data_IF_387597689232
#
_entry.id   IF_387597689232
#
_cell.length_a   1.000
_cell.length_b   1.000
_cell.length_c   1.000
_cell.angle_alpha   90.00
_cell.angle_beta   90.00
_cell.angle_gamma   90.00
#
_symmetry.space_group_name_H-M   'P 1'
#
loop_
_entity.id
_entity.type
_entity.pdbx_description
1 polymer ?
#
# COMPACT_ATOMS: atom_id res chain seq x y z
N UNK A 1 -13.70 18.30 -1.06
CA UNK A 1 -13.21 18.08 -2.24
C UNK A 1 -13.27 19.10 -3.15
N UNK A 2 -14.55 19.99 -3.32
CA UNK A 2 -14.76 21.13 -4.12
C UNK A 2 -13.59 21.83 -3.92
N UNK A 3 -13.16 22.18 -3.08
CA UNK A 3 -11.87 23.21 -2.45
C UNK A 3 -10.84 23.17 -2.98
N UNK A 4 -10.58 21.71 -2.80
CA UNK A 4 -9.58 20.85 -3.72
C UNK A 4 -9.56 20.92 -5.47
N UNK A 5 -10.53 20.92 -5.74
CA UNK A 5 -10.71 21.00 -7.41
C UNK A 5 -10.75 22.31 -7.79
N UNK A 6 -11.10 23.50 -7.10
CA UNK A 6 -10.72 24.58 -7.71
C UNK A 6 -9.59 25.27 -7.10
N UNK A 7 -8.64 25.14 -6.12
CA UNK A 7 -7.19 24.95 -5.56
C UNK A 7 -6.57 24.61 -7.08
N UNK A 8 -6.65 23.14 -7.49
CA UNK A 8 -6.03 22.48 -8.64
C UNK A 8 -6.39 23.22 -9.79
N UNK A 9 -7.65 23.90 -10.47
CA UNK A 9 -7.59 24.38 -11.50
C UNK A 9 -7.25 25.70 -11.54
N UNK A 10 -7.26 27.02 -10.37
CA UNK A 10 -6.12 27.80 -10.28
C UNK A 10 -5.20 28.25 -10.22
N UNK A 11 -4.60 27.02 -10.02
CA UNK A 11 -2.96 26.54 -9.43
C UNK A 11 -2.59 26.16 -11.15
N UNK A 12 -3.25 25.10 -11.67
CA UNK A 12 -2.70 24.56 -12.55
C UNK A 12 -3.32 24.78 -13.85
N UNK A 13 -4.73 25.37 -14.36
CA UNK A 13 -5.35 25.80 -15.54
C UNK A 13 -6.72 24.76 -15.30
N UNK A 14 -7.34 25.09 -16.30
CA UNK A 14 -8.75 24.02 -16.67
C UNK A 14 -8.30 22.94 -18.13
N UNK A 15 -7.45 22.43 -17.57
CA UNK A 15 -7.42 21.00 -17.99
C UNK A 15 -8.29 19.83 -18.18
N UNK A 16 -8.59 18.98 -19.18
CA UNK A 16 -9.39 17.82 -18.97
C UNK A 16 -8.91 16.74 -18.68
N UNK A 17 -8.73 17.00 -17.08
CA UNK A 17 -7.95 16.24 -16.06
C UNK A 17 -8.92 14.89 -15.97
N UNK A 18 -8.93 13.54 -15.52
CA UNK A 18 -9.40 11.86 -15.15
C UNK A 18 -8.70 12.50 -14.16
N UNK A 19 -9.75 12.36 -13.26
CA UNK A 19 -9.73 11.86 -11.36
C UNK A 19 -9.60 10.67 -11.46
N UNK A 20 -8.72 10.18 -10.27
CA UNK A 20 -8.75 8.47 -9.86
C UNK A 20 -9.18 8.50 -8.26
N UNK A 21 -9.71 8.23 -8.09
CA UNK A 21 -9.99 7.78 -6.58
C UNK A 21 -10.84 6.62 -5.95
N UNK A 22 -9.80 6.45 -4.99
CA UNK A 22 -10.48 5.66 -3.63
C UNK A 22 -11.96 5.14 -3.80
N UNK A 23 -11.99 4.36 -2.84
CA UNK A 23 -13.32 3.43 -2.76
C UNK A 23 -13.47 4.40 -0.98
N UNK A 24 -14.97 5.46 -1.58
CA UNK A 24 -15.32 5.71 -0.13
C UNK A 24 -14.82 7.29 0.09
N UNK A 25 -14.59 7.56 -1.03
CA UNK A 25 -13.99 9.21 -1.11
C UNK A 25 -14.75 9.70 -1.91
N UNK A 26 -15.52 9.71 -3.05
CA UNK A 26 -16.73 11.04 -3.47
C UNK A 26 -18.12 9.96 -2.99
N UNK A 27 -18.58 11.14 -2.92
CA UNK A 27 -20.31 10.94 -2.74
C UNK A 27 -21.01 11.47 -4.17
N UNK A 28 -21.97 11.11 -4.54
CA UNK A 28 -23.07 11.04 -5.27
C UNK A 28 -22.78 12.25 -6.02
N UNK A 29 -23.30 13.60 -4.80
CA UNK A 29 -23.60 14.87 -4.74
C UNK A 29 -21.79 15.16 -5.85
N UNK A 30 -20.92 15.47 -5.06
CA UNK A 30 -19.54 15.79 -5.82
C UNK A 30 -19.58 14.57 -7.34
N UNK A 31 -19.57 13.78 -7.22
CA UNK A 31 -19.58 13.16 -9.18
C UNK A 31 -20.53 13.74 -9.98
N UNK A 32 -21.92 13.96 -9.57
CA UNK A 32 -22.55 15.25 -10.03
C UNK A 32 -22.06 16.59 -10.60
N UNK A 33 -21.50 17.07 -9.72
CA UNK A 33 -20.83 18.20 -9.48
C UNK A 33 -19.85 18.34 -10.86
N UNK A 34 -18.68 17.36 -10.54
CA UNK A 34 -17.74 16.87 -11.83
C UNK A 34 -18.32 17.05 -13.16
N UNK A 35 -19.59 16.29 -13.42
CA UNK A 35 -20.14 15.58 -14.57
C UNK A 35 -20.56 17.04 -15.01
N UNK A 36 -21.01 17.91 -14.15
CA UNK A 36 -21.67 19.43 -14.65
C UNK A 36 -20.89 20.50 -14.13
N UNK A 37 -19.75 20.71 -14.56
CA UNK A 37 -18.60 21.53 -14.21
C UNK A 37 -18.32 21.50 -15.55
N UNK A 38 -18.04 23.04 -16.52
CA UNK A 38 -16.97 23.20 -17.44
C UNK A 38 -15.90 23.51 -16.99
N UNK A 39 -15.08 22.85 -18.03
CA UNK A 39 -14.83 21.64 -18.87
C UNK A 39 -15.53 20.33 -18.00
N UNK A 40 -16.30 19.50 -18.26
CA UNK A 40 -16.61 18.31 -17.46
C UNK A 40 -15.30 17.24 -16.96
N UNK A 41 -15.29 17.35 -15.83
CA UNK A 41 -14.21 16.30 -15.20
C UNK A 41 -14.53 14.90 -15.48
N UNK A 42 -13.59 14.45 -16.17
CA UNK A 42 -13.49 12.97 -16.26
C UNK A 42 -12.67 12.49 -14.58
N UNK A 43 -13.58 10.93 -14.18
CA UNK A 43 -13.69 10.22 -13.53
C UNK A 43 -13.51 9.01 -13.39
N UNK A 44 -12.54 8.10 -12.56
CA UNK A 44 -12.83 6.81 -12.29
C UNK A 44 -12.52 6.71 -10.79
N UNK A 45 -13.70 5.93 -10.25
CA UNK A 45 -14.04 5.72 -9.07
C UNK A 45 -14.23 4.48 -8.38
N UNK A 46 -13.21 4.18 -7.31
CA UNK A 46 -13.50 2.80 -7.05
C UNK A 46 -15.18 2.30 -6.26
N UNK A 47 -16.19 2.02 -6.37
CA UNK A 47 -17.59 1.81 -5.65
C UNK A 47 -17.41 0.69 -4.13
N UNK A 48 -17.87 0.50 -3.39
CA UNK A 48 -18.20 0.10 -2.87
C UNK A 48 -19.10 -1.04 -2.87
N UNK A 49 -18.57 -2.72 -2.35
CA UNK A 49 -18.70 -3.67 -2.63
C UNK A 49 -20.40 -3.93 -2.29
N UNK A 50 -21.20 -3.10 -1.51
CA UNK A 50 -22.76 -3.03 -1.69
C UNK A 50 -23.67 -2.68 -3.01
N UNK A 51 -22.72 -1.95 -3.57
CA UNK A 51 -23.26 -1.20 -5.01
C UNK A 51 -23.51 -2.10 -6.12
N UNK A 52 -22.72 -3.44 -5.92
CA UNK A 52 -22.58 -4.35 -6.88
C UNK A 52 -24.01 -5.30 -6.31
N UNK A 53 -24.55 -5.30 -5.76
CA UNK A 53 -26.03 -6.12 -5.50
C UNK A 53 -27.05 -5.64 -6.28
N UNK A 54 -27.43 -4.22 -6.30
CA UNK A 54 -27.83 -3.55 -7.45
C UNK A 54 -27.43 -3.89 -9.29
N UNK A 55 -26.30 -3.74 -9.25
CA UNK A 55 -25.54 -4.36 -10.68
C UNK A 55 -25.56 -5.66 -11.01
N UNK A 56 -26.06 -6.30 -10.26
CA UNK A 56 -25.25 -7.74 -10.35
C UNK A 56 -26.20 -9.01 -11.35
N UNK A 57 -27.10 -8.11 -11.56
CA UNK A 57 -28.59 -8.65 -12.65
C UNK A 57 -27.64 -8.34 -13.82
N UNK A 58 -27.75 -6.70 -14.04
CA UNK A 58 -27.47 -6.24 -15.19
C UNK A 58 -25.87 -6.83 -15.64
N UNK A 59 -25.02 -7.35 -14.89
CA UNK A 59 -23.47 -7.60 -15.35
C UNK A 59 -23.61 -9.15 -15.34
N UNK A 60 -24.58 -9.75 -15.54
CA UNK A 60 -24.94 -11.50 -15.53
C UNK A 60 -24.55 -11.54 -17.30
N UNK A 61 -25.21 -10.87 -17.85
CA UNK A 61 -25.04 -10.85 -19.45
C UNK A 61 -23.60 -10.27 -20.03
N UNK A 62 -23.24 -9.73 -19.65
CA UNK A 62 -22.30 -9.26 -20.46
C UNK A 62 -21.27 -10.13 -20.19
N UNK A 63 -20.10 -10.19 -20.96
CA UNK A 63 -19.02 -10.91 -21.33
C UNK A 63 -17.63 -10.22 -20.54
N UNK A 64 -17.14 -11.63 -20.09
CA UNK A 64 -16.01 -11.15 -19.85
C UNK A 64 -14.67 -10.57 -20.79
N UNK A 65 -14.26 -9.66 -20.62
CA UNK A 65 -12.60 -9.68 -21.40
C UNK A 65 -11.89 -9.54 -20.46
N UNK A 66 -11.03 -10.61 -21.09
CA UNK A 66 -9.25 -10.45 -20.27
C UNK A 66 -8.54 -9.32 -20.52
N UNK A 67 -7.71 -8.91 -19.31
CA UNK A 67 -7.45 -7.64 -19.66
C UNK A 67 -5.78 -7.73 -19.31
N UNK A 68 -5.56 -8.63 -18.54
CA UNK A 68 -4.01 -9.20 -18.37
C UNK A 68 -4.52 -10.66 -17.66
N UNK A 69 -3.11 -11.09 -17.64
CA UNK A 69 -2.93 -12.77 -17.24
C UNK A 69 -3.80 -12.33 -15.36
N UNK A 70 -4.57 -13.22 -15.60
CA UNK A 70 -5.27 -13.20 -13.93
C UNK A 70 -6.43 -12.33 -13.59
N UNK A 71 -6.53 -11.10 -14.59
CA UNK A 71 -7.83 -10.13 -14.24
C UNK A 71 -8.74 -10.29 -15.90
N UNK A 72 -9.60 -9.85 -15.41
CA UNK A 72 -10.94 -10.10 -16.71
C UNK A 72 -11.47 -8.95 -16.20
N UNK A 73 -12.41 -8.19 -16.66
CA UNK A 73 -13.63 -7.29 -16.68
C UNK A 73 -15.02 -7.39 -17.42
N UNK A 74 -15.99 -6.75 -16.50
CA UNK A 74 -17.09 -6.59 -17.66
C UNK A 74 -17.36 -5.11 -17.39
N UNK A 75 -18.02 -4.74 -18.70
CA UNK A 75 -18.39 -3.59 -18.70
C UNK A 75 -19.76 -3.73 -18.35
N UNK A 76 -20.67 -2.50 -18.07
CA UNK A 76 -22.08 -1.97 -17.89
C UNK A 76 -22.09 -0.10 -18.15
N UNK A 77 -21.96 -0.02 -19.27
CA UNK A 77 -22.75 1.35 -20.13
C UNK A 77 -23.97 1.38 -19.48
N UNK A 78 -24.51 2.68 -18.42
CA UNK A 78 -25.80 3.24 -18.19
C UNK A 78 -25.75 4.67 -17.42
N UNK A 79 -26.66 5.56 -17.85
CA UNK A 79 -26.73 6.73 -17.13
C UNK A 79 -25.83 7.77 -17.83
N UNK A 80 -25.09 7.26 -18.76
CA UNK A 80 -23.70 8.28 -19.47
C UNK A 80 -22.58 7.77 -18.39
N UNK A 81 -22.71 6.85 -17.93
CA UNK A 81 -21.29 6.41 -16.96
C UNK A 81 -21.11 4.72 -17.61
N UNK A 82 -19.65 4.37 -17.44
CA UNK A 82 -19.72 2.85 -17.31
C UNK A 82 -18.82 2.42 -16.12
N UNK A 83 -19.89 1.07 -15.71
CA UNK A 83 -19.67 0.34 -14.41
C UNK A 83 -18.60 -0.56 -14.76
N UNK A 84 -17.25 -0.81 -14.07
CA UNK A 84 -16.25 -2.15 -14.68
C UNK A 84 -16.38 -3.06 -12.96
N UNK A 85 -17.27 -4.24 -13.61
CA UNK A 85 -17.02 -5.24 -12.88
C UNK A 85 -15.79 -5.83 -12.97
N UNK A 86 -14.43 -6.18 -12.10
CA UNK A 86 -13.41 -6.78 -12.46
C UNK A 86 -12.98 -7.65 -11.31
N UNK A 87 -12.43 -8.76 -12.00
CA UNK A 87 -12.20 -9.74 -11.16
C UNK A 87 -10.58 -10.19 -11.44
N UNK A 88 -9.78 -10.11 -10.33
CA UNK A 88 -8.65 -10.61 -10.46
C UNK A 88 -8.19 -12.19 -9.43
N UNK A 89 -7.21 -12.65 -9.82
CA UNK A 89 -7.30 -14.43 -8.96
C UNK A 89 -6.40 -14.22 -7.84
N UNK A 90 -5.21 -13.42 -8.42
CA UNK A 90 -3.99 -12.92 -7.23
C UNK A 90 -5.20 -12.34 -6.11
N UNK A 91 -6.20 -11.19 -6.48
CA UNK A 91 -6.41 -10.71 -5.09
C UNK A 91 -7.75 -11.41 -4.41
N UNK A 92 -8.31 -12.58 -5.63
CA UNK A 92 -9.08 -13.50 -5.03
C UNK A 92 -7.94 -14.43 -3.78
N UNK A 93 -7.31 -14.71 -4.43
CA UNK A 93 -6.05 -15.52 -3.28
C UNK A 93 -5.87 -14.71 -2.60
N UNK A 94 -5.36 -13.38 -1.89
CA UNK A 94 -5.49 -12.33 -1.06
C UNK A 94 -6.21 -12.42 -0.17
N UNK A 95 -7.59 -12.25 -0.76
CA UNK A 95 -8.82 -12.00 0.31
C UNK A 95 -8.94 -13.26 1.08
N UNK A 96 -8.71 -14.35 0.21
CA UNK A 96 -9.21 -15.94 0.96
C UNK A 96 -7.83 -16.63 1.55
N UNK A 97 -6.78 -15.77 1.78
CA UNK A 97 -5.73 -16.40 2.43
C UNK A 97 -5.83 -15.54 4.15
N UNK A 98 -6.29 -14.12 4.16
CA UNK A 98 -6.68 -13.07 4.74
C UNK A 98 -7.91 -13.59 5.66
N UNK A 99 -9.13 -13.55 4.95
CA UNK A 99 -10.09 -14.64 5.49
C UNK A 99 -9.96 -15.93 6.55
N UNK A 100 -9.11 -16.99 5.86
CA UNK A 100 -8.55 -18.15 6.28
C UNK A 100 -7.77 -17.95 7.07
N UNK A 101 -6.59 -16.82 7.33
CA UNK A 101 -6.32 -16.66 8.47
C UNK A 101 -6.79 -15.84 9.77
N UNK A 102 -7.34 -14.98 9.44
CA UNK A 102 -8.79 -14.79 10.82
C UNK A 102 -9.32 -15.72 11.48
N UNK A 103 -10.13 -16.64 10.37
CA UNK A 103 -11.20 -17.82 10.96
C UNK A 103 -10.43 -18.67 11.23
N UNK A 104 -9.02 -18.87 10.92
CA UNK A 104 -8.42 -19.83 11.99
C UNK A 104 -8.47 -19.45 13.29
N UNK A 105 -7.99 -17.93 13.40
CA UNK A 105 -7.38 -17.49 14.69
C UNK A 105 -8.91 -17.40 15.63
N UNK A 106 -10.01 -16.94 15.03
CA UNK A 106 -11.05 -16.81 15.86
C UNK A 106 -12.18 -18.45 15.92
N UNK A 107 -11.86 -19.11 15.24
CA UNK A 107 -11.79 -21.01 15.64
C UNK A 107 -10.88 -21.20 16.82
N UNK A 108 -9.58 -21.03 16.69
CA UNK A 108 -8.87 -21.22 17.82
C UNK A 108 -9.82 -20.89 18.96
N UNK A 109 -9.50 -19.37 19.01
CA UNK A 109 -10.50 -19.21 20.53
C UNK A 109 -11.45 -19.73 21.51
N UNK A 110 -12.18 -19.73 19.84
CA UNK A 110 -13.22 -20.45 20.37
C UNK A 110 -13.46 -21.88 20.93
N UNK A 111 -12.71 -22.52 20.60
CA UNK A 111 -12.35 -23.69 21.01
C UNK A 111 -11.78 -23.49 22.14
N UNK A 112 -10.20 -22.83 21.99
CA UNK A 112 -10.04 -22.75 23.79
C UNK A 112 -11.17 -21.77 24.84
N UNK A 113 -12.34 -20.83 24.75
CA UNK A 113 -13.41 -21.24 25.30
C UNK A 113 -13.97 -22.09 25.89
N UNK A 114 -14.48 -22.69 24.75
CA UNK A 114 -15.15 -23.97 24.69
C UNK A 114 -14.47 -24.96 25.90
N UNK A 115 -13.12 -25.28 26.12
CA UNK A 115 -12.37 -25.94 26.82
C UNK A 115 -12.69 -25.16 28.13
N UNK A 116 -12.05 -23.40 28.28
CA UNK A 116 -12.04 -23.46 29.89
C UNK A 116 -13.11 -23.26 30.70
N UNK A 117 -14.33 -22.89 29.64
CA UNK A 117 -16.07 -22.37 30.65
C UNK A 117 -15.97 -21.79 31.02
N UNK A 118 -15.37 -20.35 30.69
CA UNK A 118 -15.03 -19.59 31.87
C UNK A 118 -17.07 -19.32 32.07
N UNK A 119 -16.91 -18.10 33.36
CA UNK A 119 -17.90 -17.62 33.43
C UNK A 119 -18.36 -16.01 32.31
N UNK A 120 -19.76 -16.39 32.44
CA UNK A 120 -20.52 -15.86 30.95
C UNK A 120 -19.85 -14.37 30.81
N UNK A 121 -19.95 -13.34 31.54
CA UNK A 121 -18.97 -12.11 31.43
C UNK A 121 -17.37 -12.24 31.01
N UNK A 122 -17.22 -12.72 31.25
CA UNK A 122 -15.53 -13.48 31.20
C UNK A 122 -15.76 -14.02 29.69
N UNK A 123 -16.40 -14.99 29.46
CA UNK A 123 -17.16 -15.03 27.44
C UNK A 123 -17.41 -14.09 27.23
N UNK A 124 -18.07 -13.30 27.52
CA UNK A 124 -18.94 -12.17 26.73
C UNK A 124 -17.35 -11.25 26.31
N UNK A 125 -16.80 -10.91 27.23
CA UNK A 125 -15.63 -9.90 27.06
C UNK A 125 -14.51 -10.35 26.20
N UNK A 126 -14.41 -12.08 26.36
CA UNK A 126 -13.40 -12.40 25.51
C UNK A 126 -14.18 -13.03 23.84
N UNK A 127 -15.13 -12.85 23.68
CA UNK A 127 -16.01 -12.58 22.57
C UNK A 127 -16.25 -11.18 22.21
N UNK A 128 -15.92 -10.51 22.41
CA UNK A 128 -16.16 -9.04 22.34
C UNK A 128 -14.19 -8.42 21.72
N UNK A 129 -13.61 -9.31 22.49
CA UNK A 129 -12.12 -8.90 21.91
C UNK A 129 -11.88 -9.93 20.71
N UNK A 130 -12.48 -11.44 20.48
CA UNK A 130 -12.80 -12.16 19.45
C UNK A 130 -13.14 -11.51 18.50
N UNK A 131 -14.10 -10.70 18.56
CA UNK A 131 -14.93 -10.13 17.11
C UNK A 131 -14.35 -8.96 16.86
N UNK A 132 -13.31 -7.97 17.77
CA UNK A 132 -12.54 -7.09 17.06
C UNK A 132 -11.15 -7.12 16.13
N UNK A 133 -10.67 -8.58 16.63
CA UNK A 133 -9.79 -8.94 16.04
C UNK A 133 -10.24 -9.80 14.77
N UNK A 134 -11.67 -10.46 14.72
CA UNK A 134 -11.94 -11.71 13.29
C UNK A 134 -12.28 -9.76 12.64
N UNK A 135 -12.98 -9.17 13.20
CA UNK A 135 -13.25 -8.19 11.87
C UNK A 135 -14.69 -8.46 11.27
N UNK A 136 -14.87 -8.24 10.10
CA UNK A 136 -15.94 -8.41 9.24
C UNK A 136 -16.14 -10.33 9.22
N UNK A 137 -15.31 -10.59 9.34
CA UNK A 137 -15.51 -12.21 8.79
C UNK A 137 -16.15 -13.10 10.48
N UNK A 138 -16.07 -12.48 11.76
CA UNK A 138 -16.93 -12.65 13.08
C UNK A 138 -18.83 -13.23 12.33
N UNK A 139 -19.04 -12.35 11.76
CA UNK A 139 -20.17 -12.65 10.83
C UNK A 139 -20.45 -14.06 10.04
N UNK A 140 -19.73 -14.50 9.91
CA UNK A 140 -19.49 -15.96 8.65
C UNK A 140 -19.49 -16.68 10.12
N UNK A 141 -19.54 -16.69 11.60
CA UNK A 141 -20.13 -17.94 12.29
C UNK A 141 -21.41 -17.18 12.85
N UNK A 142 -22.43 -18.09 13.30
CA UNK A 142 -23.43 -17.95 14.22
C UNK A 142 -23.04 -18.84 15.60
N UNK A 143 -22.54 -17.83 16.32
CA UNK A 143 -22.71 -18.01 17.94
C UNK A 143 -23.22 -18.18 18.99
N UNK A 144 -23.84 -18.92 19.42
CA UNK A 144 -25.02 -19.01 20.37
C UNK A 144 -24.06 -18.73 21.56
N UNK A 145 -24.43 -17.66 22.40
CA UNK A 145 -24.37 -17.69 23.91
C UNK A 145 -25.44 -18.04 25.19
N UNK A 146 -25.09 -18.22 26.22
CA UNK A 146 -25.82 -18.79 26.79
C UNK A 146 -26.60 -17.26 27.76
N UNK A 147 -28.14 -17.41 28.25
CA UNK A 147 -28.70 -16.81 28.64
C UNK A 147 -28.18 -16.03 29.98
N UNK A 148 -28.67 -14.93 30.50
CA UNK A 148 -28.19 -14.40 31.88
C UNK A 148 -28.02 -15.62 32.92
N UNK A 149 -29.04 -16.45 33.23
CA UNK A 149 -29.25 -16.97 34.16
C UNK A 149 -28.61 -18.89 34.01
N UNK A 150 -27.58 -18.67 32.68
CA UNK A 150 -27.48 -20.27 32.53
C UNK A 150 -25.72 -20.00 32.34
N UNK A 151 -25.21 -21.19 33.06
CA UNK A 151 -23.86 -21.42 32.91
C UNK A 151 -23.52 -21.48 31.42
N UNK A 152 -22.16 -21.40 31.27
CA UNK A 152 -21.51 -21.81 30.30
C UNK A 152 -21.03 -23.28 29.93
N UNK A 153 -21.82 -24.06 28.89
CA UNK A 153 -21.69 -25.47 28.97
C UNK A 153 -21.56 -25.53 27.51
N UNK A 154 -20.86 -26.78 26.95
CA UNK A 154 -20.42 -27.57 25.71
C UNK A 154 -21.87 -27.43 24.71
N UNK A 155 -23.04 -27.05 25.41
CA UNK A 155 -24.67 -27.35 24.75
C UNK A 155 -25.18 -25.42 24.92
N UNK A 156 -25.02 -24.65 25.81
CA UNK A 156 -25.15 -23.63 25.97
C UNK A 156 -24.25 -22.71 25.08
N UNK A 157 -23.47 -22.64 25.08
CA UNK A 157 -21.95 -21.81 23.99
C UNK A 157 -21.61 -23.00 22.71
N UNK A 158 -22.42 -22.36 21.67
CA UNK A 158 -22.06 -23.14 20.41
C UNK A 158 -21.65 -22.05 19.29
N UNK A 159 -20.86 -22.72 18.02
CA UNK A 159 -20.56 -22.06 16.74
C UNK A 159 -20.64 -23.05 15.75
N UNK A 160 -21.42 -22.36 15.15
CA UNK A 160 -21.71 -22.74 13.69
C UNK A 160 -21.37 -22.17 12.53
N UNK A 161 -21.12 -22.42 10.89
CA UNK A 161 -20.71 -21.83 10.40
C UNK A 161 -21.74 -21.21 9.44
N UNK A 162 -22.29 -19.86 9.33
CA UNK A 162 -22.92 -19.19 8.61
C UNK A 162 -23.05 -19.71 7.10
N UNK A 163 -23.01 -20.61 6.78
CA UNK A 163 -22.94 -21.25 5.08
C UNK A 163 -23.27 -19.89 4.22
N UNK A 164 -25.04 -19.90 4.22
CA UNK A 164 -25.03 -18.67 3.59
C UNK A 164 -24.59 -17.54 3.22
N UNK A 165 -23.90 -16.71 4.30
CA UNK A 165 -22.86 -15.52 4.20
C UNK A 165 -21.23 -15.99 3.60
N UNK A 166 -21.23 -17.47 4.27
CA UNK A 166 -19.85 -17.58 3.47
C UNK A 166 -19.85 -17.76 2.16
N UNK A 167 -21.07 -18.33 1.75
CA UNK A 167 -21.02 -18.76 -0.12
C UNK A 167 -21.05 -17.41 -0.86
N UNK A 168 -21.61 -16.59 -0.06
CA UNK A 168 -21.66 -14.68 -0.97
C UNK A 168 -20.35 -13.96 -0.43
N UNK A 169 -19.52 -14.07 0.49
CA UNK A 169 -18.06 -13.80 0.64
C UNK A 169 -17.25 -14.46 -0.22
N UNK A 170 -17.63 -15.59 -0.94
CA UNK A 170 -16.52 -16.22 -1.68
C UNK A 170 -16.41 -16.10 -3.07
N UNK A 171 -17.99 -15.93 -3.59
CA UNK A 171 -18.41 -15.42 -4.85
C UNK A 171 -17.84 -13.68 -5.03
N UNK A 172 -17.72 -13.24 -3.68
CA UNK A 172 -17.69 -11.33 -3.74
C UNK A 172 -16.20 -11.34 -3.96
N UNK A 173 -14.61 -12.20 -3.69
CA UNK A 173 -13.69 -12.30 -2.89
C UNK A 173 -13.16 -11.69 -4.51
N UNK A 174 -12.06 -10.87 -4.38
CA UNK A 174 -11.40 -10.45 -5.80
C UNK A 174 -12.30 -9.80 -6.44
N UNK A 175 -13.71 -9.29 -6.20
CA UNK A 175 -14.54 -8.57 -7.46
C UNK A 175 -14.50 -7.13 -6.81
N UNK A 176 -14.37 -6.27 -7.66
CA UNK A 176 -14.34 -4.84 -7.25
C UNK A 176 -15.04 -4.12 -8.56
N UNK A 177 -15.57 -3.11 -8.30
CA UNK A 177 -16.92 -2.34 -9.11
C UNK A 177 -15.94 -0.86 -9.33
N UNK A 178 -15.54 -0.40 -10.42
CA UNK A 178 -15.18 0.63 -10.56
C UNK A 178 -16.65 1.29 -11.50
N UNK A 179 -16.84 2.65 -11.13
CA UNK A 179 -17.28 4.10 -11.79
C UNK A 179 -16.60 4.76 -12.63
N UNK A 180 -16.97 5.17 -13.89
CA UNK A 180 -16.43 6.55 -14.56
C UNK A 180 -16.99 7.09 -15.61
N UNK A 181 -17.40 8.18 -15.29
CA UNK A 181 -18.37 8.84 -17.26
C UNK A 181 -16.72 8.85 -18.52
N UNK A 182 -15.38 8.11 -18.16
CA UNK A 182 -14.75 7.44 -19.11
C UNK A 182 -15.10 6.29 -20.51
N UNK A 183 -16.89 6.88 -20.86
CA UNK A 183 -17.62 6.14 -21.71
C UNK A 183 -16.48 5.60 -23.10
N UNK A 184 -17.05 4.65 -23.80
CA UNK A 184 -16.05 4.61 -25.08
C UNK A 184 -14.89 3.61 -25.21
N UNK A 185 -13.98 4.20 -23.43
CA UNK A 185 -12.85 3.35 -23.38
C UNK A 185 -12.34 1.98 -23.26
N UNK A 186 -11.85 1.55 -23.79
CA UNK A 186 -11.34 -0.10 -23.58
C UNK A 186 -11.18 -0.45 -22.22
N UNK A 187 -11.81 -1.23 -21.84
CA UNK A 187 -11.30 -1.65 -20.47
C UNK A 187 -10.23 -1.83 -20.08
N UNK A 188 -9.46 -2.45 -20.78
CA UNK A 188 -7.76 -2.29 -20.21
C UNK A 188 -7.14 -1.14 -20.05
N UNK A 189 -7.80 0.45 -20.63
CA UNK A 189 -7.06 1.57 -20.54
C UNK A 189 -7.71 1.72 -18.69
N UNK A 190 -9.11 1.46 -19.01
CA UNK A 190 -9.90 2.13 -17.46
C UNK A 190 -9.10 0.74 -16.53
N UNK A 191 -8.56 -0.17 -16.86
CA UNK A 191 -8.27 -1.00 -15.97
C UNK A 191 -6.75 -0.26 -14.94
N UNK A 192 -5.88 0.02 -16.68
CA UNK A 192 -4.54 0.40 -16.52
C UNK A 192 -4.58 1.56 -15.55
N UNK A 193 -5.67 2.85 -16.11
CA UNK A 193 -5.79 3.94 -15.34
C UNK A 193 -5.78 4.07 -14.11
N UNK A 194 -7.25 3.06 -13.38
CA UNK A 194 -6.87 2.64 -11.50
C UNK A 194 -5.96 1.89 -11.13
N UNK A 195 -4.87 0.83 -11.81
CA UNK A 195 -4.28 1.05 -11.20
C UNK A 195 -2.91 1.57 -10.64
N UNK A 196 -3.44 2.75 -11.90
CA UNK A 196 -2.48 3.54 -11.10
C UNK A 196 -2.34 4.34 -9.77
N UNK A 197 -3.40 4.38 -9.49
CA UNK A 197 -3.53 4.70 -8.19
C UNK A 197 -2.93 3.97 -6.97
N UNK A 198 -2.96 2.33 -7.21
CA UNK A 198 -1.82 1.54 -6.21
C UNK A 198 -0.77 1.92 -6.54
N UNK A 199 -0.45 2.35 -7.56
CA UNK A 199 1.51 2.86 -7.12
C UNK A 199 1.10 4.32 -6.91
N UNK A 200 0.44 5.19 -6.67
CA UNK A 200 0.38 6.47 -6.04
C UNK A 200 0.18 6.11 -4.16
N UNK A 201 -0.72 4.70 -4.14
CA UNK A 201 -0.38 4.47 -2.87
C UNK A 201 0.61 4.16 -2.34
N UNK A 202 1.69 3.13 -2.99
CA UNK A 202 2.74 2.48 -2.72
C UNK A 202 3.60 3.92 -2.55
N UNK A 203 3.55 4.82 -3.80
CA UNK A 203 4.04 5.90 -3.43
C UNK A 203 4.07 6.49 -1.83
N UNK A 204 3.01 6.82 -1.56
CA UNK A 204 2.86 7.11 -0.13
C UNK A 204 3.51 6.49 0.74
N UNK A 205 3.23 5.40 0.99
CA UNK A 205 3.91 4.36 1.50
C UNK A 205 5.13 4.27 1.83
N UNK A 206 5.57 4.54 0.66
CA UNK A 206 7.61 4.65 0.57
C UNK A 206 7.92 6.11 0.74
N UNK A 207 7.34 7.08 0.97
CA UNK A 207 7.53 8.32 1.72
C UNK A 207 7.05 8.14 2.55
N UNK A 208 6.04 7.53 3.68
CA UNK A 208 5.77 6.87 4.55
C UNK A 208 7.02 6.16 5.97
N UNK A 209 7.42 5.18 4.59
CA UNK A 209 7.54 4.30 5.59
C UNK A 209 9.71 4.21 5.54
N UNK A 210 9.93 4.31 3.81
CA UNK A 210 11.16 3.83 3.50
C UNK A 210 12.35 5.18 3.64
N UNK A 211 11.41 5.97 3.30
CA UNK A 211 12.13 7.90 3.05
C UNK A 211 11.52 8.51 4.02
N UNK A 212 11.41 7.75 5.39
CA UNK A 212 10.83 8.71 6.57
C UNK A 212 10.40 9.62 6.79
N UNK A 213 9.36 9.99 5.97
CA UNK A 213 8.50 11.02 6.29
C UNK A 213 6.83 10.63 7.62
N UNK A 214 7.68 10.30 8.38
CA UNK A 214 7.52 10.10 10.05
C UNK A 214 7.66 11.33 10.49
N UNK A 215 6.75 11.35 11.78
CA UNK A 215 6.53 13.04 12.42
C UNK A 215 7.53 13.29 12.81
N UNK A 216 8.53 14.01 11.65
CA UNK A 216 9.23 15.20 12.49
C UNK A 216 8.67 16.13 12.86
N UNK A 217 8.04 16.37 14.31
CA UNK A 217 7.03 17.83 14.84
C UNK A 217 7.94 18.43 14.42
N UNK A 218 7.76 19.44 13.22
CA UNK A 218 7.93 21.05 12.96
C UNK A 218 7.13 22.10 13.42
N UNK A 219 7.43 22.48 14.05
CA UNK A 219 6.18 23.71 15.05
C UNK A 219 6.45 25.43 13.86
N UNK A 220 6.41 25.13 12.93
CA UNK A 220 7.28 26.29 11.84
C UNK A 220 6.54 25.57 10.07
N UNK A 221 5.78 26.23 9.91
CA UNK A 221 4.90 26.17 8.87
C UNK A 221 6.13 25.97 7.83
N UNK A 222 7.83 26.86 7.34
CA UNK A 222 8.23 26.79 6.55
C UNK A 222 9.27 25.37 6.37
N UNK A 223 9.33 24.75 7.94
CA UNK A 223 9.98 23.90 8.23
C UNK A 223 9.11 22.72 7.43
N UNK A 224 7.99 22.70 7.91
CA UNK A 224 6.97 21.43 6.92
C UNK A 224 7.45 21.75 5.63
N UNK A 225 6.94 23.02 4.89
CA UNK A 225 7.45 23.15 3.46
C UNK A 225 8.51 22.08 2.82
N UNK A 226 10.35 22.86 3.61
CA UNK A 226 10.56 22.38 3.05
C UNK A 226 11.08 20.65 3.47
N UNK A 227 10.68 20.07 4.16
CA UNK A 227 10.70 18.28 4.44
C UNK A 227 9.96 17.78 3.68
N UNK A 228 8.79 18.28 3.38
CA UNK A 228 7.92 17.82 2.20
C UNK A 228 8.70 17.84 0.94
N UNK A 229 9.51 19.71 0.45
CA UNK A 229 10.14 19.06 -0.63
C UNK A 229 11.40 18.31 -0.60
N UNK A 230 12.50 18.22 0.54
CA UNK A 230 13.36 17.18 0.77
C UNK A 230 12.79 15.72 0.24
N UNK A 231 11.89 15.54 1.32
CA UNK A 231 11.39 13.93 1.08
C UNK A 231 10.52 13.54 -0.55
N UNK A 232 10.28 14.83 -1.28
CA UNK A 232 9.84 14.24 -2.66
C UNK A 232 11.07 14.39 -3.62
N UNK A 233 11.83 15.21 -3.37
CA UNK A 233 13.13 14.89 -4.30
C UNK A 233 13.76 13.49 -3.43
N UNK A 234 13.75 13.11 -2.85
CA UNK A 234 14.07 11.93 -2.61
C UNK A 234 13.59 10.87 -2.98
N UNK A 235 12.14 10.94 -2.59
CA UNK A 235 11.33 9.80 -3.30
C UNK A 235 11.44 9.88 -5.18
N UNK A 236 11.72 11.03 -5.96
CA UNK A 236 11.75 11.46 -7.64
C UNK A 236 13.17 10.41 -7.21
N UNK A 237 14.17 10.21 -6.75
CA UNK A 237 15.45 9.60 -6.86
C UNK A 237 15.22 7.76 -6.62
N UNK A 238 14.43 7.75 -5.36
CA UNK A 238 14.34 6.23 -5.19
C UNK A 238 13.20 5.87 -6.75
N UNK A 239 12.60 6.65 -7.50
CA UNK A 239 11.42 6.08 -8.38
C UNK A 239 12.48 5.80 -9.80
N UNK A 240 13.57 7.15 -9.84
CA UNK A 240 14.52 6.59 -10.91
C UNK A 240 15.58 5.52 -10.60
N UNK A 241 16.22 4.92 -9.12
CA UNK A 241 16.61 4.12 -8.90
C UNK A 241 16.08 2.99 -9.33
N UNK A 242 14.39 2.88 -9.08
CA UNK A 242 13.62 1.42 -9.27
C UNK A 242 13.69 1.05 -10.44
N UNK A 243 13.41 2.15 -11.37
CA UNK A 243 13.25 2.49 -12.99
C UNK A 243 14.48 1.31 -13.76
N UNK A 244 16.09 2.29 -12.98
CA UNK A 244 17.23 1.42 -13.63
C UNK A 244 17.19 0.11 -13.46
N UNK A 245 16.90 -0.14 -11.81
CA UNK A 245 16.89 -2.02 -11.39
C UNK A 245 15.65 -2.28 -12.26
N UNK A 246 14.34 -2.05 -12.74
CA UNK A 246 13.59 -2.82 -13.41
C UNK A 246 14.41 -3.09 -14.66
N UNK A 247 15.36 -2.51 -15.11
CA UNK A 247 16.52 -3.19 -16.68
C UNK A 247 17.45 -4.34 -16.13
N UNK A 248 17.94 -4.23 -15.19
CA UNK A 248 19.28 -4.76 -15.03
C UNK A 248 19.10 -5.86 -13.96
N UNK A 249 17.91 -5.39 -12.65
CA UNK A 249 17.84 -6.75 -11.57
C UNK A 249 16.60 -6.63 -10.72
N UNK A 250 15.30 -6.92 -11.73
CA UNK A 250 14.04 -6.57 -11.39
C UNK A 250 13.44 -7.41 -10.26
N UNK A 251 14.48 -8.01 -9.60
CA UNK A 251 13.80 -8.83 -8.42
C UNK A 251 14.36 -7.86 -7.09
N UNK A 252 14.76 -6.92 -7.49
CA UNK A 252 15.55 -6.25 -6.41
C UNK A 252 14.88 -4.63 -6.01
N UNK A 253 14.32 -4.57 -4.69
CA UNK A 253 13.56 -3.56 -4.12
C UNK A 253 14.67 -2.25 -4.20
N UNK A 254 15.19 -1.20 -4.22
CA UNK A 254 15.47 0.33 -4.02
C UNK A 254 15.82 0.20 -2.61
N UNK A 255 15.18 0.07 -1.75
CA UNK A 255 15.41 -0.28 -0.85
C UNK A 255 16.90 -1.23 -0.24
N UNK A 256 16.03 -2.54 -0.98
CA UNK A 256 17.33 -3.69 -0.62
C UNK A 256 18.60 -3.03 -1.25
N UNK A 257 18.47 -3.03 -2.00
CA UNK A 257 19.66 -1.81 -2.93
C UNK A 257 21.16 -0.84 -2.12
N UNK A 258 19.79 0.35 -1.57
CA UNK A 258 20.37 1.10 -0.83
C UNK A 258 20.74 0.37 0.50
N UNK A 259 20.83 -0.71 0.96
CA UNK A 259 20.98 -1.40 2.23
C UNK A 259 22.50 -1.97 2.20
N UNK A 260 22.38 -3.03 1.08
CA UNK A 260 23.96 -3.17 0.28
C UNK A 260 24.63 -2.59 0.21
N UNK A 261 24.34 -1.19 -0.34
CA UNK A 261 25.20 0.31 -0.74
C UNK A 261 25.85 0.74 0.80
N UNK A 262 24.52 0.66 1.98
CA UNK A 262 25.43 0.73 3.67
C UNK A 262 26.78 0.11 3.77
N UNK A 263 27.38 -0.87 3.15
CA UNK A 263 28.26 -1.80 3.44
C UNK A 263 29.16 -0.96 3.13
N UNK A 264 28.97 -0.28 2.15
CA UNK A 264 30.43 0.55 1.83
C UNK A 264 30.28 1.81 2.74
N UNK A 265 31.82 1.41 3.55
CA UNK A 265 31.94 2.69 4.83
C UNK A 265 33.19 3.46 4.47
N UNK A 266 33.07 5.38 4.23
CA UNK A 266 34.61 6.07 4.23
C UNK A 266 35.48 5.74 5.71
N UNK A 267 36.15 5.38 5.69
CA UNK A 267 37.31 5.56 6.94
C UNK A 267 38.32 6.37 6.67
N UNK A 268 38.65 6.85 7.73
CA UNK A 268 39.98 8.10 8.00
C UNK A 268 40.75 6.53 8.32
N UNK A 269 41.91 6.82 8.05
CA UNK A 269 43.10 6.27 8.74
C UNK A 269 43.75 7.01 8.81
N UNK A 270 44.39 7.29 10.45
CA UNK A 270 45.58 7.97 10.17
C UNK A 270 46.65 6.84 11.31
N UNK A 271 47.63 7.68 10.26
CA UNK A 271 49.17 6.74 10.74
C UNK A 271 49.98 7.70 11.50
N UNK A 272 50.31 7.58 12.61
CA UNK A 272 51.51 8.20 12.95
C UNK A 272 52.79 8.18 12.26
N UNK A 273 53.91 9.21 12.32
CA UNK A 273 55.16 9.35 11.79
C UNK A 273 56.09 9.73 12.64
N UNK A 274 57.43 8.97 12.30
CA UNK A 274 58.27 9.08 13.45
C UNK A 274 58.94 10.88 13.87
N UNK A 275 58.02 11.43 13.13
CA UNK A 275 58.74 12.85 13.50
C UNK A 275 57.15 13.83 14.03
N UNK A 276 56.70 12.83 14.58
CA UNK A 276 55.11 13.54 15.34
C UNK A 276 53.89 14.19 14.82
N UNK A 277 54.77 13.76 12.68
CA UNK A 277 52.73 14.33 12.07
C UNK A 277 51.86 12.92 11.61
N UNK A 278 50.60 13.11 11.45
CA UNK A 278 50.02 11.80 11.00
C UNK A 278 49.94 12.05 9.75
N UNK A 279 50.04 11.09 8.91
CA UNK A 279 49.09 10.68 7.44
C UNK A 279 47.70 10.20 7.72
N UNK A 280 47.09 11.21 7.12
CA UNK A 280 45.41 10.77 7.22
C UNK A 280 44.98 10.27 5.47
N UNK A 281 44.74 8.88 5.28
CA UNK A 281 44.16 8.50 4.44
C UNK A 281 42.65 7.93 4.53
N UNK A 282 42.02 8.93 3.68
CA UNK A 282 40.84 8.21 3.73
C UNK A 282 40.26 7.40 2.83
N UNK A 283 39.69 6.50 2.64
CA UNK A 283 39.71 5.32 2.15
C UNK A 283 37.95 4.63 2.08
N UNK A 284 37.76 4.12 0.85
CA UNK A 284 36.63 3.77 1.21
C UNK A 284 36.85 1.90 1.07
N UNK A 285 35.84 1.36 1.92
CA UNK A 285 35.78 -0.22 1.84
C UNK A 285 35.87 -0.93 1.16
N UNK A 286 36.44 -1.99 0.52
CA UNK A 286 36.05 -3.03 -0.42
C UNK A 286 35.04 -3.16 -0.71
N UNK A 287 33.61 -2.92 -1.80
CA UNK A 287 32.71 -3.67 -1.62
C UNK A 287 32.08 -4.89 -1.67
N UNK A 288 31.70 -5.99 -0.75
CA UNK A 288 31.45 -7.30 -0.95
C UNK A 288 30.80 -7.58 -2.18
N UNK A 289 31.09 -9.03 -3.07
CA UNK A 289 30.69 -9.69 -3.99
C UNK A 289 29.69 -9.42 -4.81
N UNK A 290 28.80 -9.66 -3.65
CA UNK A 290 27.64 -9.50 -4.51
C UNK A 290 26.98 -7.82 -4.56
N UNK A 291 28.02 -6.81 -3.80
CA UNK A 291 27.37 -5.22 -3.95
C UNK A 291 28.76 -5.19 -5.41
N UNK A 292 29.29 -5.57 -5.74
CA UNK A 292 30.33 -5.82 -6.79
C UNK A 292 29.88 -5.95 -8.37
N UNK A 293 29.05 -7.07 -8.11
CA UNK A 293 28.03 -7.23 -9.33
C UNK A 293 27.08 -6.63 -9.39
N UNK A 294 26.48 -5.80 -8.11
CA UNK A 294 25.40 -4.58 -8.75
C UNK A 294 25.95 -3.58 -9.50
N UNK A 295 27.12 -3.22 -9.06
CA UNK A 295 27.77 -2.04 -9.28
C UNK A 295 28.23 -2.07 -11.01
N UNK A 296 28.38 -3.26 -11.30
CA UNK A 296 28.59 -3.35 -12.68
C UNK A 296 27.30 -3.57 -13.47
N UNK A 297 26.08 -4.21 -13.23
CA UNK A 297 24.78 -3.96 -14.00
C UNK A 297 24.31 -2.64 -13.88
N UNK A 298 24.54 -2.15 -12.30
CA UNK A 298 24.50 -0.73 -12.29
C UNK A 298 25.43 0.30 -13.49
N UNK A 299 26.22 0.13 -13.59
CA UNK A 299 27.60 0.93 -14.50
C UNK A 299 27.95 1.86 -14.07
N UNK A 300 27.97 1.20 -12.48
CA UNK A 300 29.11 2.18 -11.42
C UNK A 300 29.74 2.14 -11.06
N UNK A 301 31.10 3.19 -11.15
CA UNK A 301 32.10 3.44 -10.55
C UNK A 301 32.56 4.00 -9.42
N UNK A 302 32.77 3.20 -8.20
CA UNK A 302 33.23 3.97 -6.97
C UNK A 302 34.04 4.67 -7.13
N UNK A 303 33.89 6.16 -6.58
CA UNK A 303 34.84 7.60 -6.54
C UNK A 303 36.60 7.07 -6.48
N UNK A 304 37.47 8.03 -6.92
CA UNK A 304 38.73 7.18 -6.97
C UNK A 304 38.92 7.89 -5.57
N UNK A 305 40.05 7.10 -4.67
CA UNK A 305 40.48 7.48 -3.44
C UNK A 305 41.12 8.92 -3.55
N UNK A 306 40.90 9.47 -2.51
CA UNK A 306 41.61 10.71 -2.41
C UNK A 306 43.55 10.10 -1.88
N UNK A 307 44.28 11.24 -2.15
CA UNK A 307 45.33 11.18 -2.06
C UNK A 307 45.84 11.44 -0.64
N UNK A 308 46.38 10.97 0.09
CA UNK A 308 47.11 11.02 1.24
C UNK A 308 47.28 12.66 1.45
N UNK A 309 46.60 12.81 2.81
CA UNK A 309 46.74 14.16 3.64
C UNK A 309 48.35 14.01 4.91
N UNK A 310 48.97 14.97 4.74
CA UNK A 310 49.93 15.17 6.21
C UNK A 310 49.58 15.74 7.06
N UNK A 311 48.98 15.90 8.35
CA UNK A 311 48.90 16.88 9.46
C UNK A 311 50.14 17.95 9.41
N UNK A 312 50.02 18.83 9.59
CA UNK A 312 50.69 20.49 9.62
C UNK A 312 51.82 19.42 10.88
N UNK A 313 52.72 19.88 11.34
CA UNK A 313 53.72 19.58 12.48
C UNK A 313 52.84 20.24 13.53
N UNK A 314 53.15 19.60 14.72
CA UNK A 314 52.19 20.11 16.14
C UNK A 314 53.66 21.82 16.32
N UNK A 315 52.40 22.63 16.89
CA UNK A 315 53.99 23.56 17.35
C UNK A 315 54.01 23.05 18.70
N UNK A 316 55.60 22.86 19.05
CA UNK A 316 56.05 22.79 20.02
C UNK A 316 55.87 23.63 21.07
N UNK A 317 55.01 23.31 22.23
CA UNK A 317 54.63 24.00 23.05
C UNK A 317 55.58 24.38 23.68
N UNK A 318 55.94 25.64 23.79
CA UNK A 318 56.78 26.40 24.94
C UNK A 318 56.44 26.68 26.05
#
# INVERSE_FOLDING_TARGET
>A
MKSFLEKIAARYGQARRVWLMGRGIPTEAVLEQMRASDPPVSYLVGTPKGALSALEKALLDRPWEAVRTGVQVKLLPQDEEVYVLAQSAGRVDKERAIRRKKLRRLLARLHELRRQLPERDQLLMALGAAKKEAGRFYALLQITVPAPDQAVTATTFQFRWHRARLRVVRRREGRYLLRSNLTGRKPAELWTCYMQLVQVEEAFKNLKGDLGLRPVFHQKMARIEAHILVAFIAYTLHVCLRQRLRAVAGGLTPRAVLEKFCAVQMVDVHLPTTDGREVILTRHTQPERELQVLLEQLKLTLPAQPPPKITPAAPLAL
#
